data_IF_386140860447
#
_entry.id   IF_386140860447
#
_cell.length_a   1.000
_cell.length_b   1.000
_cell.length_c   1.000
_cell.angle_alpha   90.00
_cell.angle_beta   90.00
_cell.angle_gamma   90.00
#
_symmetry.space_group_name_H-M   'P 1'
#
loop_
_entity.id
_entity.type
_entity.pdbx_description
1 polymer ?
#
# COMPACT_ATOMS: atom_id res chain seq x y z
N UNK A 1 16.36 11.55 4.14
CA UNK A 1 16.36 10.87 2.39
C UNK A 1 15.51 10.33 2.22
N UNK A 2 14.23 11.04 1.67
CA UNK A 2 12.60 11.03 0.86
C UNK A 2 12.79 10.46 -0.56
N UNK A 3 13.50 10.40 -1.16
CA UNK A 3 13.78 10.82 -2.86
C UNK A 3 13.90 9.57 -3.63
N UNK A 4 13.95 8.49 -2.93
CA UNK A 4 14.24 6.84 -3.05
C UNK A 4 13.06 6.26 -3.86
N UNK A 5 13.13 4.76 -5.04
CA UNK A 5 12.21 4.63 -5.05
C UNK A 5 11.17 3.90 -4.15
N UNK A 6 11.89 3.24 -2.93
CA UNK A 6 11.82 2.70 -1.85
C UNK A 6 10.55 3.66 -0.87
N UNK A 7 11.36 4.82 -0.91
CA UNK A 7 10.83 5.87 0.24
C UNK A 7 9.32 6.37 -1.00
N UNK A 8 9.42 6.62 -2.04
CA UNK A 8 8.02 6.92 -2.76
C UNK A 8 6.90 5.53 -2.51
N UNK A 9 7.81 4.64 -2.93
CA UNK A 9 6.54 3.31 -2.41
C UNK A 9 6.01 3.25 -0.97
N UNK A 10 6.72 3.50 -0.11
CA UNK A 10 6.32 3.21 1.45
C UNK A 10 5.26 4.32 1.78
N UNK A 11 5.25 5.64 1.10
CA UNK A 11 4.19 6.77 1.55
C UNK A 11 3.18 6.63 0.77
N UNK A 12 3.22 6.10 -0.42
CA UNK A 12 2.26 5.36 -1.27
C UNK A 12 1.64 4.36 -0.20
N UNK A 13 2.37 3.18 0.09
CA UNK A 13 1.83 2.09 0.72
C UNK A 13 0.71 2.94 1.99
N UNK A 14 1.44 3.75 2.87
CA UNK A 14 0.69 4.17 4.32
C UNK A 14 -0.28 4.96 3.56
N UNK A 15 -0.55 5.73 2.68
CA UNK A 15 -2.02 6.62 2.10
C UNK A 15 -2.62 5.62 1.69
N UNK A 16 -2.31 4.34 1.09
CA UNK A 16 -3.36 3.56 0.49
C UNK A 16 -3.79 2.22 1.62
N UNK A 17 -2.52 2.01 2.66
CA UNK A 17 -2.89 1.13 3.53
C UNK A 17 -4.06 1.95 4.71
N UNK A 18 -3.58 3.57 5.05
CA UNK A 18 -4.89 3.55 5.94
C UNK A 18 -6.18 4.33 5.04
N UNK A 19 -6.55 4.70 3.69
CA UNK A 19 -7.55 4.83 3.18
C UNK A 19 -8.19 3.45 3.10
N UNK A 20 -7.68 2.25 3.11
CA UNK A 20 -7.84 0.79 3.68
C UNK A 20 -8.98 0.59 4.76
N UNK A 21 -8.25 1.24 5.81
CA UNK A 21 -9.05 1.07 6.92
C UNK A 21 -9.95 2.03 7.31
N UNK A 22 -9.94 3.21 6.29
CA UNK A 22 -10.96 4.23 6.42
C UNK A 22 -12.53 3.62 5.66
N UNK A 23 -11.52 2.76 4.41
CA UNK A 23 -13.09 2.23 3.78
C UNK A 23 -13.51 0.71 4.71
N UNK A 24 -13.02 0.11 5.40
CA UNK A 24 -13.55 -0.59 6.39
C UNK A 24 -14.80 0.03 7.21
N UNK A 25 -14.07 0.95 7.79
CA UNK A 25 -14.70 1.71 8.70
C UNK A 25 -16.05 2.24 8.02
N UNK A 26 -15.95 3.43 6.50
CA UNK A 26 -17.29 3.15 5.46
C UNK A 26 -18.16 1.91 5.37
N UNK A 27 -17.45 1.01 5.28
CA UNK A 27 -18.51 -0.08 4.98
C UNK A 27 -18.96 -0.64 6.33
N UNK A 28 -18.73 -0.42 7.24
CA UNK A 28 -19.08 -0.64 8.79
C UNK A 28 -20.28 0.55 9.21
N UNK A 29 -19.82 1.77 8.88
CA UNK A 29 -20.90 2.56 8.55
C UNK A 29 -22.21 2.22 7.43
N UNK A 30 -22.09 2.06 6.40
CA UNK A 30 -23.07 1.84 5.28
C UNK A 30 -24.08 0.18 5.78
N UNK A 31 -23.39 -0.99 6.03
CA UNK A 31 -24.31 -2.01 6.93
C UNK A 31 -24.52 -1.86 7.78
N UNK A 32 -24.12 -1.59 8.67
CA UNK A 32 -24.36 -1.14 10.23
C UNK A 32 -25.09 -0.15 10.77
N UNK A 33 -25.49 0.89 9.54
CA UNK A 33 -26.00 1.99 10.20
C UNK A 33 -26.71 2.85 9.01
N UNK A 34 -26.79 2.18 7.51
CA UNK A 34 -27.23 2.48 6.58
C UNK A 34 -26.69 4.06 6.05
N UNK A 35 -25.57 4.34 6.42
CA UNK A 35 -25.06 5.85 6.09
C UNK A 35 -24.15 5.29 5.44
N UNK A 36 -24.43 6.63 4.03
CA UNK A 36 -23.52 6.14 2.79
C UNK A 36 -22.89 7.15 2.39
N UNK A 37 -22.49 8.37 3.48
CA UNK A 37 -21.77 9.62 3.56
C UNK A 37 -20.51 9.35 3.51
N UNK A 38 -19.88 8.13 3.60
CA UNK A 38 -18.62 8.00 3.58
C UNK A 38 -17.80 7.09 2.40
N UNK A 39 -19.37 6.73 1.57
CA UNK A 39 -18.56 5.95 0.21
C UNK A 39 -17.87 6.50 -0.78
N UNK A 40 -17.40 7.71 -0.70
CA UNK A 40 -16.78 8.41 -1.77
C UNK A 40 -15.28 7.58 -1.03
N UNK A 41 -14.96 7.69 0.12
CA UNK A 41 -13.61 6.61 0.28
C UNK A 41 -13.49 5.49 -0.60
N UNK A 42 -14.16 4.81 -1.27
CA UNK A 42 -14.11 3.02 -1.91
C UNK A 42 -13.50 3.99 -2.91
N UNK A 43 -13.74 4.97 -4.00
CA UNK A 43 -13.48 6.01 -4.98
C UNK A 43 -12.24 6.30 -4.97
N UNK A 44 -11.84 7.56 -4.16
CA UNK A 44 -10.50 7.94 -2.92
C UNK A 44 -9.56 6.52 -3.44
N UNK A 45 -9.83 5.58 -2.69
CA UNK A 45 -8.46 4.33 -2.21
C UNK A 45 -8.44 3.79 -3.57
N UNK A 46 -9.63 3.64 -4.67
CA UNK A 46 -9.30 3.05 -6.32
C UNK A 46 -8.39 4.15 -6.31
N UNK A 47 -8.46 5.01 -6.54
CA UNK A 47 -7.36 6.02 -7.37
C UNK A 47 -6.00 5.95 -6.89
N UNK A 48 -5.97 6.18 -5.66
CA UNK A 48 -4.39 5.80 -4.61
C UNK A 48 -3.74 4.51 -5.31
N UNK A 49 -5.14 3.47 -4.80
CA UNK A 49 -4.37 2.22 -5.40
C UNK A 49 -3.59 2.00 -6.57
N UNK A 50 -4.29 2.65 -7.70
CA UNK A 50 -3.40 2.30 -9.27
C UNK A 50 -2.52 3.02 -8.96
N UNK A 51 -1.73 4.35 -8.22
CA UNK A 51 -1.00 4.86 -8.04
C UNK A 51 0.17 4.26 -7.21
N UNK A 52 -0.42 3.27 -6.33
CA UNK A 52 0.57 2.48 -5.41
C UNK A 52 1.03 1.26 -6.12
N UNK A 53 0.06 0.54 -7.03
CA UNK A 53 0.33 -0.39 -8.14
C UNK A 53 1.73 -0.08 -9.31
N UNK A 54 1.40 1.24 -9.60
CA UNK A 54 2.82 1.54 -10.28
C UNK A 54 4.22 2.15 -9.81
N UNK A 55 3.90 2.71 -8.37
CA UNK A 55 5.13 2.40 -7.59
C UNK A 55 5.76 1.34 -7.31
N UNK A 56 4.91 0.21 -6.83
CA UNK A 56 4.86 -1.15 -6.24
C UNK A 56 5.65 -1.63 -7.86
N UNK A 57 5.41 -1.81 -8.91
CA UNK A 57 5.76 -2.53 -9.95
C UNK A 57 7.39 -1.70 -10.21
N UNK A 58 7.52 -0.58 -10.33
CA UNK A 58 8.58 0.42 -10.46
C UNK A 58 9.56 -0.01 -9.76
N UNK A 59 9.36 -0.30 -8.38
CA UNK A 59 9.92 -1.19 -6.90
C UNK A 59 10.49 -2.14 -7.86
N UNK A 60 9.69 -3.01 -7.77
CA UNK A 60 9.91 -4.63 -8.27
C UNK A 60 10.84 -4.81 -9.02
N UNK A 61 10.30 -3.95 -10.83
CA UNK A 61 11.61 -3.90 -11.74
C UNK A 61 12.95 -3.46 -11.40
N UNK A 62 12.95 -2.59 -10.83
CA UNK A 62 14.68 -2.30 -9.87
C UNK A 62 15.08 -3.34 -9.19
N UNK A 63 14.14 -3.78 -8.47
CA UNK A 63 14.61 -4.72 -7.16
C UNK A 63 15.22 -5.81 -7.46
N UNK A 64 14.60 -6.41 -8.94
CA UNK A 64 15.33 -8.02 -9.52
C UNK A 64 14.70 -9.14 -8.53
N UNK A 65 13.51 -8.90 -7.73
CA UNK A 65 12.86 -9.57 -6.86
C UNK A 65 12.48 -10.81 -7.22
N UNK A 66 12.12 -12.23 -6.38
CA UNK A 66 10.73 -12.65 -7.57
C UNK A 66 9.38 -12.58 -7.22
N UNK A 67 8.93 -12.96 -8.16
CA UNK A 67 7.10 -12.79 -8.71
C UNK A 67 6.35 -12.36 -7.32
N UNK A 68 6.64 -12.96 -6.11
CA UNK A 68 5.88 -13.48 -5.18
C UNK A 68 5.84 -11.81 -4.71
N UNK A 69 7.04 -11.56 -4.39
CA UNK A 69 7.09 -9.98 -3.78
C UNK A 69 6.39 -9.06 -4.28
N UNK A 70 6.27 -8.71 -5.45
CA UNK A 70 5.24 -8.10 -6.45
C UNK A 70 3.52 -8.11 -5.71
N UNK A 71 3.51 -9.83 -5.84
CA UNK A 71 1.63 -10.33 -5.19
C UNK A 71 2.31 -10.24 -3.37
N UNK A 72 2.89 -10.06 -3.22
CA UNK A 72 2.83 -9.64 -1.19
C UNK A 72 2.61 -8.18 -1.45
N UNK A 73 2.98 -6.97 -2.32
CA UNK A 73 2.74 -5.66 -2.28
C UNK A 73 1.69 -5.68 -2.69
N UNK A 74 1.07 -6.40 -3.92
CA UNK A 74 -0.62 -5.86 -4.17
C UNK A 74 -1.59 -6.68 -3.39
N UNK A 75 -1.10 -7.70 -2.67
CA UNK A 75 -2.43 -8.06 -1.61
C UNK A 75 -2.06 -7.01 -0.32
N UNK A 76 -0.98 -6.55 -0.07
CA UNK A 76 -0.81 -5.74 1.00
C UNK A 76 -1.91 -4.20 0.76
N UNK A 77 -1.97 -3.85 -0.10
CA UNK A 77 -3.08 -2.65 -0.62
C UNK A 77 -4.76 -3.21 -0.66
N UNK A 78 -5.28 -4.57 -0.91
CA UNK A 78 -6.20 -5.17 -0.50
C UNK A 78 -6.73 -5.52 1.16
N UNK A 79 -5.67 -6.57 1.69
CA UNK A 79 -6.03 -6.73 3.16
C UNK A 79 -5.61 -5.67 4.23
N UNK A 80 -7.05 -5.41 5.05
CA UNK A 80 -6.20 -4.38 6.15
C UNK A 80 -5.41 -5.11 6.88
N UNK A 81 -4.62 -4.32 7.56
CA UNK A 81 -3.85 -4.65 8.40
C UNK A 81 -2.34 -5.29 7.53
N UNK A 82 -2.77 -5.88 6.69
CA UNK A 82 -1.48 -6.77 5.84
C UNK A 82 -0.32 -5.57 5.37
N UNK A 83 -0.84 -4.42 4.70
CA UNK A 83 0.18 -3.47 4.16
C UNK A 83 1.32 -2.72 5.26
N UNK A 84 0.52 -3.04 6.93
CA UNK A 84 1.68 -2.32 7.74
C UNK A 84 2.61 -3.79 8.09
N UNK A 85 2.60 -5.03 7.71
CA UNK A 85 3.43 -5.75 8.00
C UNK A 85 4.37 -5.41 6.43
N UNK A 86 4.03 -6.08 5.42
CA UNK A 86 4.50 -6.03 4.21
C UNK A 86 5.44 -4.47 4.28
N UNK A 87 5.18 -3.37 4.53
CA UNK A 87 5.68 -2.37 4.32
C UNK A 87 6.98 -2.74 5.28
N UNK A 88 6.66 -3.03 6.60
CA UNK A 88 7.81 -3.39 7.90
C UNK A 88 8.80 -4.96 7.03
N UNK A 89 8.32 -5.11 6.56
CA UNK A 89 9.49 -6.49 5.75
C UNK A 89 10.06 -5.79 4.48
N UNK A 90 9.68 -5.12 3.54
CA UNK A 90 10.09 -3.79 2.50
C UNK A 90 10.99 -3.19 2.71
N UNK A 91 10.53 -2.66 3.76
CA UNK A 91 11.76 -1.41 4.24
C UNK A 91 12.68 -2.32 5.53
N UNK A 92 13.05 -3.33 5.58
CA UNK A 92 14.26 -4.53 6.06
C UNK A 92 14.54 -4.49 4.75
N UNK A 93 14.23 -5.17 3.83
CA UNK A 93 15.15 -5.45 2.24
C UNK A 93 15.32 -4.34 1.75
N UNK A 94 14.71 -3.14 1.76
CA UNK A 94 15.61 -1.83 1.09
C UNK A 94 16.63 -1.57 1.63
N UNK A 95 17.01 -1.95 2.77
CA UNK A 95 17.75 -1.49 4.09
C UNK A 95 19.16 -2.39 3.72
N UNK A 96 18.41 -3.98 3.18
CA UNK A 96 19.25 -4.98 2.89
C UNK A 96 20.11 -4.57 1.39
N UNK A 97 19.41 -4.13 0.23
CA UNK A 97 19.87 -4.00 -0.72
C UNK A 97 20.40 -2.66 -1.60
N UNK A 98 20.54 -1.67 0.11
CA UNK A 98 21.96 -0.87 0.24
C UNK A 98 22.68 -0.85 0.72
N UNK A 99 23.44 -1.41 0.85
CA UNK A 99 24.81 -1.76 1.43
C UNK A 99 24.83 0.06 2.10
N UNK A 100 25.19 0.02 3.17
CA UNK A 100 26.00 1.68 3.53
C UNK A 100 26.44 2.21 2.60
N UNK A 101 25.85 3.36 2.30
CA UNK A 101 26.52 4.41 1.72
C UNK A 101 27.63 4.76 2.97
#
# INVERSE_FOLDING_TARGET
MKNTPAGRYQVAAYIVGGLLVLLVFAMVMKYGFDNHDFMWVALVHGYFYIVYLILAFDLFRRSRWPMRRLAEMILAGLIPGMTFIVERRIARFAREVQPAQ
#
